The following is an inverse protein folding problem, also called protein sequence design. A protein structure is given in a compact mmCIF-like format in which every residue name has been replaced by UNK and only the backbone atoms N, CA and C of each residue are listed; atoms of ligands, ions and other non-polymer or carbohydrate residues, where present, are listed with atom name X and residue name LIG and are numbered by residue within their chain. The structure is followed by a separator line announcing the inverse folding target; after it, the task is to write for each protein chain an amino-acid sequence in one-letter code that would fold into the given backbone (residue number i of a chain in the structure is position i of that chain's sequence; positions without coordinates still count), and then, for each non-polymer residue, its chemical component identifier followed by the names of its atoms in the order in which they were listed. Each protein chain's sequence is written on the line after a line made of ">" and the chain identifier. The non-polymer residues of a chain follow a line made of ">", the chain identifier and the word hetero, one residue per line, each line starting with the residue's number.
data_IF_431937702831
#
_entry.id   IF_431937702831
#
_cell.length_a   1.000
_cell.length_b   1.000
_cell.length_c   1.000
_cell.angle_alpha   90.00
_cell.angle_beta   90.00
_cell.angle_gamma   90.00
#
_symmetry.space_group_name_H-M   'P 1'
#
loop_
_entity.id
_entity.type
_entity.pdbx_description
1 polymer ?
#
# COMPACT_ATOMS: atom_id res chain seq x y z
N UNK A 1 -19.53 -21.39 6.81
CA UNK A 1 -18.85 -20.19 7.05
C UNK A 1 -19.72 -18.79 6.95
N UNK A 2 -19.43 -18.19 7.75
CA UNK A 2 -20.10 -17.06 8.04
C UNK A 2 -20.41 -16.18 6.89
N UNK A 3 -21.39 -15.33 6.30
CA UNK A 3 -21.30 -14.51 4.78
C UNK A 3 -20.92 -13.52 5.31
N UNK A 4 -20.76 -12.67 6.91
CA UNK A 4 -19.41 -12.07 6.83
C UNK A 4 -17.79 -12.35 7.04
N UNK A 5 -17.93 -13.67 7.06
CA UNK A 5 -16.35 -13.84 7.08
C UNK A 5 -16.15 -13.78 5.70
N UNK A 6 -16.66 -14.19 4.38
CA UNK A 6 -16.93 -14.31 3.22
C UNK A 6 -16.87 -13.12 2.70
N UNK A 7 -17.38 -12.09 3.13
CA UNK A 7 -17.38 -10.61 2.71
C UNK A 7 -16.38 -10.07 3.26
N UNK A 8 -16.00 -10.44 3.89
CA UNK A 8 -14.39 -9.38 4.35
C UNK A 8 -13.47 -10.55 3.74
N UNK A 9 -13.60 -11.66 3.57
CA UNK A 9 -12.32 -12.00 2.97
C UNK A 9 -12.27 -11.66 1.70
N UNK A 10 -13.00 -11.47 0.53
CA UNK A 10 -13.23 -10.51 -0.35
C UNK A 10 -12.86 -9.10 -0.86
N UNK A 11 -13.52 -8.33 0.60
CA UNK A 11 -12.94 -6.97 0.65
C UNK A 11 -11.20 -6.95 1.16
N UNK A 12 -10.95 -7.67 1.71
CA UNK A 12 -9.44 -7.80 2.10
C UNK A 12 -8.43 -8.39 1.05
N UNK A 13 -8.91 -9.14 0.12
CA UNK A 13 -8.23 -9.33 -1.54
C UNK A 13 -8.56 -8.23 -1.89
N UNK A 14 -9.48 -7.28 -2.38
CA UNK A 14 -9.79 -6.59 -3.58
C UNK A 14 -8.80 -4.70 -3.05
N UNK A 15 -8.47 -5.11 -1.50
CA UNK A 15 -7.86 -4.05 -0.79
C UNK A 15 -6.06 -4.33 -1.25
N UNK A 16 -5.80 -5.54 -0.98
CA UNK A 16 -4.51 -6.43 -1.64
C UNK A 16 -4.57 -6.18 -2.69
N UNK A 17 -5.41 -6.77 -3.57
CA UNK A 17 -5.22 -5.81 -5.21
C UNK A 17 -4.86 -4.79 -5.51
N UNK A 18 -5.89 -4.00 -4.63
CA UNK A 18 -5.55 -2.42 -4.85
C UNK A 18 -4.09 -1.86 -4.82
N UNK A 19 -3.71 -2.12 -3.88
CA UNK A 19 -2.41 -1.73 -2.91
C UNK A 19 -1.32 -2.39 -3.97
N UNK A 20 -1.80 -3.79 -4.33
CA UNK A 20 -0.34 -4.43 -4.88
C UNK A 20 -0.85 -3.62 -6.42
N UNK A 21 -1.90 -3.20 -6.89
CA UNK A 21 -1.80 -2.36 -8.00
C UNK A 21 -0.98 -1.23 -8.04
N UNK A 22 -0.98 -0.26 -7.08
CA UNK A 22 -0.07 0.33 -6.88
C UNK A 22 1.20 0.39 -6.94
N UNK A 23 1.58 -0.72 -6.24
CA UNK A 23 2.76 -1.42 -5.96
C UNK A 23 3.33 -1.46 -7.02
N UNK A 24 2.60 -2.13 -8.03
CA UNK A 24 3.36 -2.68 -9.49
C UNK A 24 3.14 -1.80 -10.54
N UNK A 25 2.37 -0.32 -10.42
CA UNK A 25 2.75 0.90 -11.11
C UNK A 25 4.24 1.54 -10.85
N UNK A 26 4.65 1.56 -9.26
CA UNK A 26 5.25 1.84 -9.33
C UNK A 26 6.97 1.00 -9.37
N UNK A 27 6.52 -0.13 -9.22
CA UNK A 27 8.04 -1.25 -9.91
C UNK A 27 7.84 -1.05 -10.89
N UNK A 28 6.79 -0.92 -12.16
CA UNK A 28 7.35 -0.77 -13.56
C UNK A 28 8.01 0.62 -13.81
N UNK A 29 8.03 1.82 -13.27
CA UNK A 29 8.03 2.70 -13.61
C UNK A 29 9.77 2.77 -13.25
N UNK A 30 10.27 1.72 -12.21
CA UNK A 30 11.58 1.80 -11.64
C UNK A 30 11.78 0.54 -12.81
N UNK A 31 11.53 -0.28 -13.85
CA UNK A 31 11.88 -1.41 -14.06
C UNK A 31 12.46 -2.38 -12.90
N UNK A 32 11.63 -2.72 -11.93
CA UNK A 32 11.69 -3.63 -11.17
C UNK A 32 12.55 -3.56 -10.07
N UNK A 33 13.30 -2.63 -9.89
CA UNK A 33 14.55 -1.88 -8.86
C UNK A 33 14.05 -2.17 -7.65
N UNK A 34 14.74 -2.52 -6.86
CA UNK A 34 13.63 -2.58 -5.35
C UNK A 34 12.13 -3.62 -5.13
N UNK A 35 11.79 -3.91 -6.03
CA UNK A 35 10.22 -3.96 -6.36
C UNK A 35 9.99 -5.22 -4.85
N UNK A 36 10.81 -6.19 -4.73
CA UNK A 36 9.95 -6.67 -3.88
C UNK A 36 10.12 -6.19 -2.37
N UNK A 37 11.05 -5.02 -2.15
CA UNK A 37 11.18 -4.58 -0.88
C UNK A 37 9.73 -3.79 -0.79
N UNK A 38 9.54 -3.28 -1.48
CA UNK A 38 8.26 -2.12 -2.11
C UNK A 38 6.71 -3.28 -1.70
N UNK A 39 6.89 -4.29 -1.98
CA UNK A 39 5.82 -4.80 -1.75
C UNK A 39 5.02 -5.52 -0.37
N UNK A 40 5.93 -5.57 0.86
CA UNK A 40 5.19 -5.35 2.04
C UNK A 40 4.61 -3.91 2.61
N UNK A 41 5.91 -2.78 2.29
CA UNK A 41 5.14 -1.23 2.68
C UNK A 41 3.94 -1.06 1.93
N UNK A 42 3.99 -1.25 0.92
CA UNK A 42 2.62 -0.94 -0.26
C UNK A 42 1.61 -1.96 0.33
N UNK A 43 1.37 -3.19 1.05
CA UNK A 43 0.57 -3.76 1.40
C UNK A 43 -0.34 -3.04 2.92
N UNK A 44 1.00 -2.61 3.85
CA UNK A 44 0.45 -2.12 4.89
C UNK A 44 0.17 -0.99 5.02
N UNK A 45 0.71 -0.18 3.76
CA UNK A 45 0.22 1.27 3.36
C UNK A 45 -1.49 0.98 2.82
N UNK A 46 -1.65 0.19 1.69
CA UNK A 46 -3.38 0.33 1.43
C UNK A 46 -3.73 -0.39 2.65
N UNK A 47 -3.82 -1.58 3.33
CA UNK A 47 -4.42 -1.56 3.99
C UNK A 47 -4.58 -0.85 5.29
N UNK A 48 -3.64 -0.13 5.74
CA UNK A 48 -3.70 0.97 6.96
C UNK A 48 -4.91 2.40 6.06
N UNK A 49 -4.49 2.82 4.95
CA UNK A 49 -5.24 3.99 4.60
C UNK A 49 -6.80 3.63 4.28
N UNK A 50 -7.25 1.58 3.69
CA UNK A 50 -8.22 1.41 3.82
C UNK A 50 -8.96 1.20 4.79
N UNK A 51 -8.60 0.70 6.05
CA UNK A 51 -9.06 0.90 7.43
C UNK A 51 -9.91 1.95 8.17
N UNK A 52 -9.06 3.35 7.63
CA UNK A 52 -9.39 4.38 8.29
C UNK A 52 -10.83 4.49 7.69
N UNK A 53 -11.25 4.10 6.53
CA UNK A 53 -13.01 4.88 6.07
C UNK A 53 -13.59 4.01 7.19
N UNK A 54 -13.99 2.52 7.44
CA UNK A 54 -15.06 2.26 8.10
C UNK A 54 -14.51 2.89 9.36
N UNK A 55 -13.64 2.96 10.16
CA UNK A 55 -13.52 3.96 11.26
C UNK A 55 -13.95 5.60 11.19
N UNK A 56 -14.06 6.08 10.21
CA UNK A 56 -14.80 7.68 9.82
C UNK A 56 -16.42 7.36 10.44
N UNK A 57 -16.81 5.96 10.24
CA UNK A 57 -18.03 5.95 9.93
C UNK A 57 -19.00 6.56 8.74
N UNK A 58 -18.33 6.27 7.97
CA UNK A 58 -18.84 6.00 6.24
C UNK A 58 -20.44 5.36 6.50
N UNK A 59 -21.12 5.90 5.63
CA UNK A 59 -22.39 4.87 5.49
C UNK A 59 -22.07 3.74 4.54
N UNK A 60 -22.20 2.58 5.14
CA UNK A 60 -21.56 1.31 4.13
C UNK A 60 -21.14 1.14 3.10
N UNK A 61 -22.40 1.17 2.14
CA UNK A 61 -22.09 1.45 0.67
C UNK A 61 -20.86 2.19 -0.13
N UNK A 62 -20.79 3.51 0.92
CA UNK A 62 -19.97 4.52 0.25
C UNK A 62 -18.77 4.04 1.38
N UNK A 63 -18.15 3.94 1.86
CA UNK A 63 -17.13 3.71 2.51
C UNK A 63 -16.62 2.03 2.14
N UNK A 64 -16.98 1.27 1.67
CA UNK A 64 -16.73 0.45 1.03
C UNK A 64 -16.38 1.13 -0.35
N UNK A 65 -16.84 1.77 -0.92
CA UNK A 65 -16.64 1.72 -2.43
C UNK A 65 -15.60 3.03 -2.57
N UNK A 66 -14.78 3.88 -1.34
CA UNK A 66 -13.98 4.93 -1.43
C UNK A 66 -12.71 3.79 -0.78
N UNK A 67 -12.99 3.16 0.48
CA UNK A 67 -12.09 1.82 0.41
C UNK A 67 -10.96 1.33 -0.46
N UNK A 68 -11.37 1.49 -1.37
CA UNK A 68 -10.64 0.49 -2.57
C UNK A 68 -9.46 1.74 -3.34
N UNK A 69 -10.22 2.69 -3.50
CA UNK A 69 -9.10 4.10 -4.16
C UNK A 69 -8.27 4.72 -3.20
N UNK A 70 -8.55 4.43 -1.92
CA UNK A 70 -8.05 4.55 -0.44
C UNK A 70 -6.66 3.73 -0.32
N UNK A 71 -7.13 2.06 -0.83
CA UNK A 71 -5.89 1.22 -0.73
C UNK A 71 -5.08 1.29 -1.61
N UNK A 72 -5.52 1.55 -2.65
CA UNK A 72 -4.94 2.12 -3.84
C UNK A 72 -3.49 3.51 -3.76
N UNK A 73 -4.37 4.27 -3.21
CA UNK A 73 -3.11 5.36 -2.51
C UNK A 73 -2.07 5.16 -1.33
N UNK A 74 -2.95 4.53 -0.22
CA UNK A 74 -2.09 3.73 0.49
C UNK A 74 -1.00 3.08 0.02
N UNK A 75 -1.22 1.60 -1.08
CA UNK A 75 -0.27 1.17 -1.76
C UNK A 75 0.66 2.19 -2.71
N UNK A 76 0.58 3.12 -3.11
CA UNK A 76 1.35 4.25 -3.52
C UNK A 76 2.29 4.76 -2.78
N UNK A 77 1.92 5.25 -1.71
CA UNK A 77 2.32 5.96 -0.54
C UNK A 77 3.36 5.03 -0.19
N UNK A 78 3.02 3.83 0.46
CA UNK A 78 3.97 2.63 1.27
C UNK A 78 5.03 2.78 0.28
N UNK A 79 4.54 2.09 -1.10
CA UNK A 79 5.84 1.94 -1.83
C UNK A 79 6.91 3.45 -2.26
N UNK A 80 6.76 4.83 -2.43
CA UNK A 80 7.26 5.47 -1.99
C UNK A 80 7.88 5.53 -1.18
N UNK A 81 7.48 5.50 0.14
CA UNK A 81 8.48 5.66 1.26
C UNK A 81 9.42 4.72 1.20
N UNK A 82 9.42 3.92 0.80
CA UNK A 82 11.09 2.58 0.69
C UNK A 82 11.91 3.25 -0.22
N UNK A 83 11.22 3.93 -1.44
CA UNK A 83 12.54 4.30 -2.38
C UNK A 83 13.02 5.89 -1.34
N UNK A 84 12.21 6.48 -0.90
CA UNK A 84 12.91 7.86 0.15
C UNK A 84 13.60 7.05 1.12
N UNK A 85 13.67 6.17 2.05
CA UNK A 85 14.42 5.92 2.89
C UNK A 85 15.41 4.91 2.70
N UNK A 86 15.60 4.14 0.93
CA UNK A 86 16.48 3.88 0.82
C UNK A 86 17.35 5.34 0.31
N UNK A 87 16.97 6.66 -0.21
CA UNK A 87 17.47 7.48 -0.34
C UNK A 87 18.57 8.27 0.72
N UNK A 88 17.86 7.89 2.06
CA UNK A 88 18.22 8.58 3.02
C UNK A 88 19.02 7.54 3.50
N UNK A 89 19.36 6.50 3.60
CA UNK A 89 20.47 5.79 3.81
C UNK A 89 21.30 6.09 3.15
N UNK A 90 21.32 5.60 1.74
CA UNK A 90 22.37 5.87 1.04
C UNK A 90 23.39 7.28 0.88
N UNK A 91 22.67 8.34 1.75
CA UNK A 91 23.04 9.27 1.98
C UNK A 91 24.41 9.16 3.21
N UNK A 92 23.79 8.39 4.12
CA UNK A 92 24.35 8.44 5.16
C UNK A 92 25.72 7.44 5.20
N UNK A 93 25.88 6.53 4.29
CA UNK A 93 27.20 5.91 4.08
C UNK A 93 28.49 6.50 3.52
N UNK A 94 27.95 7.74 3.19
CA UNK A 94 29.31 8.39 2.59
C UNK A 94 30.26 9.71 3.76
N UNK A 95 30.45 8.89 4.67
CA UNK A 95 31.52 9.65 5.81
C UNK A 95 33.13 8.80 5.39
N UNK A 96 33.86 10.34 4.61
CA UNK A 96 35.17 10.05 4.41
C UNK A 96 35.52 9.03 3.33
N UNK A 97 35.48 9.81 2.30
CA UNK A 97 36.66 9.92 1.37
C UNK A 97 38.05 10.58 1.45
N UNK A 98 39.08 9.65 1.76
CA UNK A 98 40.26 10.55 1.66
C UNK A 98 41.34 10.82 0.34
#
# INVERSE_FOLDING_TARGET
>A
MSLTLLFLSLLFLAWSASAGAGWLAVAALRRGADALLMLPASLVGGWSAALVLPLVGLDDGTGVLLSLPAALAGGLVGACSVIKARAIMGRRSSPCRP
#
